data_IF_022094270071
#
_entry.id   IF_022094270071
#
_cell.length_a   1.000
_cell.length_b   1.000
_cell.length_c   1.000
_cell.angle_alpha   90.00
_cell.angle_beta   90.00
_cell.angle_gamma   90.00
#
_symmetry.space_group_name_H-M   'P 1'
#
loop_
_entity.id
_entity.type
_entity.pdbx_description
1 polymer ?
#
# COMPACT_ATOMS: atom_id res chain seq x y z
N UNK A 1 0.38 -18.67 -30.59
CA UNK A 1 0.87 -17.97 -29.91
C UNK A 1 0.91 -16.34 -29.25
N UNK A 2 0.08 -16.07 -28.31
CA UNK A 2 -0.23 -14.95 -27.85
C UNK A 2 1.49 -14.11 -27.43
N UNK A 3 1.71 -13.51 -28.27
CA UNK A 3 3.30 -12.72 -28.54
C UNK A 3 3.03 -12.03 -27.22
N UNK A 4 4.09 -12.39 -25.98
CA UNK A 4 4.00 -11.69 -24.65
C UNK A 4 5.31 -10.49 -25.16
N UNK A 5 4.76 -9.55 -25.61
CA UNK A 5 5.53 -8.55 -26.11
C UNK A 5 4.66 -6.73 -26.14
N UNK A 6 4.99 -6.20 -25.45
CA UNK A 6 4.12 -4.69 -25.16
C UNK A 6 3.18 -4.59 -25.16
N UNK A 7 2.53 -4.88 -24.01
CA UNK A 7 1.13 -3.92 -23.73
C UNK A 7 2.01 -2.78 -23.94
N UNK A 8 0.80 -1.47 -24.84
CA UNK A 8 1.27 -0.38 -24.19
C UNK A 8 1.35 0.28 -23.62
N UNK A 9 2.54 1.16 -23.12
CA UNK A 9 3.18 1.60 -21.80
C UNK A 9 1.70 2.25 -21.01
N UNK A 10 0.35 3.27 -21.79
CA UNK A 10 -0.52 3.81 -21.50
C UNK A 10 -1.57 2.78 -20.45
N UNK A 11 -1.60 1.33 -21.03
CA UNK A 11 -2.30 0.62 -20.36
C UNK A 11 -1.49 0.26 -19.29
N UNK A 12 -0.15 -0.03 -19.03
CA UNK A 12 0.05 -0.68 -17.75
C UNK A 12 0.04 0.54 -16.51
N UNK A 13 0.47 1.64 -16.87
CA UNK A 13 -0.21 2.73 -16.27
C UNK A 13 -1.17 2.76 -15.49
N UNK A 14 -2.28 2.81 -16.31
CA UNK A 14 -3.57 2.72 -16.00
C UNK A 14 -3.71 1.51 -15.40
N UNK A 15 -3.52 0.53 -15.59
CA UNK A 15 -3.67 -1.24 -14.62
C UNK A 15 -2.54 -0.82 -13.12
N UNK A 16 -1.91 -0.14 -13.46
CA UNK A 16 -1.39 -0.11 -12.14
C UNK A 16 -1.72 0.95 -10.65
N UNK A 17 -2.28 1.67 -11.81
CA UNK A 17 -3.15 3.08 -10.42
C UNK A 17 -4.29 2.46 -10.66
N UNK A 18 -5.23 1.66 -11.28
CA UNK A 18 -6.33 1.11 -10.39
C UNK A 18 -6.35 0.20 -9.87
N UNK A 19 -4.73 -0.32 -9.53
CA UNK A 19 -4.49 -1.79 -8.88
C UNK A 19 -4.09 -0.75 -7.16
N UNK A 20 -3.50 0.19 -7.65
CA UNK A 20 -3.00 0.93 -6.12
C UNK A 20 -4.15 1.72 -5.50
N UNK A 21 -5.10 2.41 -6.80
CA UNK A 21 -6.43 3.14 -6.18
C UNK A 21 -7.38 1.91 -5.42
N UNK A 22 -7.23 0.85 -6.06
CA UNK A 22 -8.08 -0.50 -4.91
C UNK A 22 -7.19 -0.77 -3.49
N UNK A 23 -5.83 -0.82 -3.36
CA UNK A 23 -5.02 -1.27 -1.89
C UNK A 23 -5.56 0.03 -1.38
N UNK A 24 -5.52 1.20 -1.50
CA UNK A 24 -5.58 2.08 -0.77
C UNK A 24 -7.13 1.99 -0.07
N UNK A 25 -8.38 2.37 -1.22
CA UNK A 25 -9.26 2.14 -0.66
C UNK A 25 -9.61 0.97 0.26
N UNK A 26 -8.95 -0.22 0.33
CA UNK A 26 -8.79 -1.38 0.98
C UNK A 26 -8.40 -0.95 2.50
N UNK A 27 -6.99 -0.23 2.11
CA UNK A 27 -6.24 0.05 3.59
C UNK A 27 -7.12 0.86 4.06
N UNK A 28 -7.53 1.73 3.87
CA UNK A 28 -8.88 3.35 4.69
C UNK A 28 -10.11 2.09 5.39
N UNK A 29 -10.25 1.20 4.81
CA UNK A 29 -11.11 0.30 5.13
C UNK A 29 -11.03 -0.32 6.29
N UNK A 30 -9.39 -1.15 5.94
CA UNK A 30 -8.86 -1.56 6.99
C UNK A 30 -8.84 -0.68 8.51
N UNK A 31 -7.86 0.51 8.31
CA UNK A 31 -7.67 1.51 9.32
C UNK A 31 -9.21 2.14 10.14
N UNK A 32 -10.35 1.86 9.49
CA UNK A 32 -11.35 2.40 9.89
C UNK A 32 -12.45 1.23 10.47
N UNK A 33 -12.03 -0.02 10.22
CA UNK A 33 -12.66 -1.12 11.35
C UNK A 33 -11.45 -1.49 12.17
N UNK A 34 -12.44 -1.18 13.58
CA UNK A 34 -11.36 -1.77 14.92
C UNK A 34 -11.36 -3.63 14.91
N UNK A 35 -12.34 -3.93 14.14
CA UNK A 35 -12.32 -5.61 14.22
C UNK A 35 -11.27 -6.05 13.41
N UNK A 36 -10.73 -5.83 12.64
CA UNK A 36 -9.52 -6.32 11.62
C UNK A 36 -8.55 -6.10 12.37
N UNK A 37 -7.74 -7.95 12.22
CA UNK A 37 -6.77 -8.14 12.87
C UNK A 37 -5.65 -7.67 12.53
N UNK A 38 -5.23 -6.68 11.12
CA UNK A 38 -4.54 -5.75 11.02
C UNK A 38 -4.57 -4.40 11.82
N UNK A 39 -5.65 -4.03 12.25
CA UNK A 39 -5.66 -2.71 12.66
C UNK A 39 -4.78 -1.89 13.44
N UNK A 40 -4.42 -2.40 14.75
CA UNK A 40 -3.39 -2.15 15.32
C UNK A 40 -2.26 -2.01 14.41
N UNK A 41 -1.62 -3.22 14.17
CA UNK A 41 -0.82 -2.94 13.38
C UNK A 41 -0.65 -1.60 12.23
N UNK A 42 -1.85 -0.89 11.80
CA UNK A 42 -1.81 0.26 10.64
C UNK A 42 -1.41 1.18 12.10
N UNK A 43 -2.82 1.12 12.90
CA UNK A 43 -2.85 2.35 13.51
C UNK A 43 -1.62 3.04 14.29
N UNK A 44 -0.77 1.85 14.69
CA UNK A 44 0.87 1.76 15.52
C UNK A 44 1.56 2.76 14.36
N UNK A 45 1.30 2.43 13.01
CA UNK A 45 2.24 3.13 12.36
C UNK A 45 1.39 5.38 11.79
N UNK A 46 0.12 5.21 12.32
CA UNK A 46 -0.38 6.72 12.18
C UNK A 46 0.13 7.36 12.91
N UNK A 47 0.81 8.56 12.16
CA UNK A 47 1.14 9.67 13.11
C UNK A 47 -0.05 10.34 13.67
N UNK A 48 0.33 10.77 14.96
CA UNK A 48 -0.82 11.65 15.55
C UNK A 48 -0.60 13.06 14.76
N UNK A 49 0.42 13.28 14.25
CA UNK A 49 0.46 14.79 13.77
C UNK A 49 0.63 14.91 12.42
N UNK A 50 0.07 13.75 11.74
CA UNK A 50 -0.07 14.22 9.79
C UNK A 50 -0.94 12.66 9.38
N UNK A 51 -2.15 12.83 8.57
CA UNK A 51 -2.30 12.09 7.41
C UNK A 51 -1.33 10.80 7.15
N UNK A 52 -0.41 10.68 7.71
CA UNK A 52 1.01 10.05 6.88
C UNK A 52 0.91 8.66 8.24
N UNK A 53 1.74 7.72 7.38
CA UNK A 53 2.22 6.52 7.99
C UNK A 53 3.72 6.58 8.11
N UNK A 54 3.94 6.25 9.06
CA UNK A 54 5.47 6.23 9.62
C UNK A 54 5.65 5.10 9.33
N UNK A 55 7.00 5.03 8.65
CA UNK A 55 7.61 4.06 8.21
C UNK A 55 8.37 3.02 9.20
N UNK A 56 8.05 1.62 8.98
CA UNK A 56 8.57 1.32 9.82
C UNK A 56 9.87 0.40 9.61
N UNK A 57 10.52 1.00 10.44
CA UNK A 57 12.68 0.48 9.91
C UNK A 57 12.55 -1.03 10.90
N UNK A 58 12.52 -1.70 9.68
CA UNK A 58 13.05 -3.27 9.88
C UNK A 58 14.34 -3.59 8.94
N UNK A 59 14.96 -4.23 9.88
CA UNK A 59 16.43 -4.85 8.80
C UNK A 59 15.85 -6.13 8.08
N UNK A 60 15.19 -6.67 8.37
CA UNK A 60 15.08 -8.15 7.90
C UNK A 60 14.09 -8.29 6.73
N UNK A 61 14.89 -8.68 5.69
CA UNK A 61 14.58 -8.76 4.34
C UNK A 61 13.27 -9.28 3.80
N UNK A 62 12.71 -10.04 4.50
CA UNK A 62 11.33 -10.80 5.15
C UNK A 62 10.17 -9.87 5.03
N UNK A 63 10.51 -8.71 6.46
CA UNK A 63 9.91 -7.67 6.23
C UNK A 63 10.14 -6.69 5.16
N UNK A 64 11.14 -6.11 4.93
CA UNK A 64 11.13 -5.11 3.59
C UNK A 64 10.60 -5.67 2.17
N UNK A 65 10.30 -7.13 1.92
CA UNK A 65 9.45 -7.24 0.64
C UNK A 65 7.82 -7.87 1.54
N UNK A 66 7.68 -7.37 2.28
CA UNK A 66 6.04 -7.68 2.97
C UNK A 66 5.32 -6.77 2.39
N UNK A 67 4.22 -6.90 2.88
CA UNK A 67 2.66 -5.55 2.67
C UNK A 67 3.13 -4.66 2.94
N UNK A 68 3.23 -4.34 4.45
CA UNK A 68 3.17 -3.15 5.29
C UNK A 68 4.60 -1.95 4.63
N UNK A 69 5.31 -2.43 4.12
CA UNK A 69 6.50 -1.31 3.99
C UNK A 69 5.54 -0.64 2.44
N UNK A 70 5.09 -1.68 1.62
CA UNK A 70 4.67 -1.16 0.41
C UNK A 70 3.74 -0.56 0.19
N UNK A 71 2.93 -0.92 1.51
CA UNK A 71 1.14 0.20 1.76
C UNK A 71 1.76 1.43 2.16
N UNK A 72 2.72 1.69 3.21
CA UNK A 72 2.98 3.01 3.92
C UNK A 72 3.26 3.95 2.85
N UNK A 73 4.10 3.35 1.72
CA UNK A 73 4.50 4.02 0.79
C UNK A 73 3.87 4.54 -0.49
N UNK A 74 3.00 3.41 -0.56
CA UNK A 74 1.63 4.12 -1.26
C UNK A 74 0.65 5.28 -0.54
N UNK A 75 0.16 4.70 0.82
CA UNK A 75 -0.09 5.64 1.09
C UNK A 75 0.21 6.87 1.37
N UNK A 76 1.85 7.28 1.66
CA UNK A 76 2.10 8.57 2.01
C UNK A 76 2.17 9.20 0.61
N UNK A 77 2.52 8.51 -0.72
CA UNK A 77 2.47 9.40 -1.89
C UNK A 77 1.34 9.84 -2.45
N UNK A 78 0.17 9.20 -1.72
CA UNK A 78 -1.28 9.76 -2.19
C UNK A 78 -2.09 10.31 -1.19
N UNK A 79 -1.60 10.84 0.28
CA UNK A 79 -1.70 11.68 0.81
C UNK A 79 -1.15 13.18 1.19
#
# INVERSE_FOLDING_TARGET
TFENGLMEPRYKEHMQEVGDKRVLAKLRSMLGHESHPLQNNLSALESSFSDRLIHPHCVKERYRRSFLPAVVRLYNGHS
#
